data_IF_079430682153
#
_entry.id   IF_079430682153
#
_cell.length_a   1.000
_cell.length_b   1.000
_cell.length_c   1.000
_cell.angle_alpha   90.00
_cell.angle_beta   90.00
_cell.angle_gamma   90.00
#
_symmetry.space_group_name_H-M   'P 1'
#
loop_
_entity.id
_entity.type
_entity.pdbx_description
1 polymer ?
#
# COMPACT_ATOMS: atom_id res chain seq x y z
N UNK A 1 21.28 0.63 3.99
CA UNK A 1 21.43 1.40 3.03
C UNK A 1 20.38 2.89 3.44
N UNK A 2 19.59 3.82 2.51
CA UNK A 2 18.94 4.43 2.61
C UNK A 2 17.20 4.02 2.29
N UNK A 3 16.46 4.79 3.46
CA UNK A 3 15.17 4.02 3.29
C UNK A 3 14.45 5.45 2.59
N UNK A 4 13.62 4.64 1.74
CA UNK A 4 12.73 5.33 0.32
C UNK A 4 11.45 6.03 1.15
N UNK A 5 11.93 7.12 1.48
CA UNK A 5 10.61 8.18 2.15
C UNK A 5 10.04 8.61 0.67
N UNK A 6 9.70 8.89 -0.40
CA UNK A 6 9.09 9.79 -1.40
C UNK A 6 9.35 8.52 -2.29
N UNK A 7 8.19 8.77 -2.93
CA UNK A 7 7.46 8.59 -4.57
C UNK A 7 8.28 9.33 -5.83
N UNK A 8 9.52 9.06 -5.74
CA UNK A 8 10.38 10.09 -6.90
C UNK A 8 9.85 9.08 -8.10
N UNK A 9 11.33 9.87 -8.72
CA UNK A 9 10.80 9.10 -10.21
C UNK A 9 11.33 8.04 -10.34
N UNK A 10 12.54 7.73 -9.62
CA UNK A 10 13.13 6.24 -9.46
C UNK A 10 12.03 5.01 -8.84
N UNK A 11 10.96 5.23 -7.52
CA UNK A 11 10.35 4.59 -7.30
C UNK A 11 9.08 4.55 -8.07
N UNK A 12 8.79 5.61 -8.53
CA UNK A 12 7.68 5.59 -9.47
C UNK A 12 7.91 4.35 -10.84
N UNK A 13 9.23 4.14 -11.32
CA UNK A 13 9.67 3.68 -12.62
C UNK A 13 9.81 2.09 -12.30
N UNK A 14 10.11 1.89 -10.97
CA UNK A 14 10.07 0.47 -10.23
C UNK A 14 8.33 -0.05 -10.26
N UNK A 15 7.91 0.96 -9.73
CA UNK A 15 5.84 0.64 -9.60
C UNK A 15 4.99 0.56 -11.07
N UNK A 16 5.68 1.34 -12.25
CA UNK A 16 6.03 0.74 -13.46
C UNK A 16 6.08 -0.34 -14.09
N UNK A 17 7.24 -1.53 -13.70
CA UNK A 17 7.38 -2.04 -14.57
C UNK A 17 6.51 -3.72 -13.61
N UNK A 18 5.71 -3.23 -12.92
CA UNK A 18 4.53 -3.80 -12.02
C UNK A 18 3.30 -4.01 -13.15
N UNK A 19 3.71 -3.15 -13.84
CA UNK A 19 1.92 -3.86 -14.55
C UNK A 19 2.17 -4.95 -15.64
N UNK A 20 0.75 -5.69 -15.55
CA UNK A 20 0.35 -7.19 -15.81
C UNK A 20 0.95 -8.28 -14.87
N UNK A 21 1.33 -7.45 -13.84
CA UNK A 21 1.61 -8.77 -12.53
C UNK A 21 0.56 -8.53 -11.76
N UNK A 22 0.57 -10.03 -11.02
CA UNK A 22 -0.52 -10.10 -10.31
C UNK A 22 0.25 -10.35 -8.74
N UNK A 23 -0.36 -9.49 -7.61
CA UNK A 23 0.25 -10.20 -6.24
C UNK A 23 -0.87 -9.85 -5.59
N UNK A 24 -0.47 -10.27 -4.38
CA UNK A 24 -1.33 -10.75 -3.30
C UNK A 24 -1.35 -9.82 -2.04
N UNK A 25 -2.76 -9.52 -1.61
CA UNK A 25 -3.19 -8.82 -0.16
C UNK A 25 -1.87 -9.20 1.00
N UNK A 26 -2.42 -8.50 1.67
CA UNK A 26 -1.20 -8.48 2.81
C UNK A 26 -1.20 -9.98 3.78
N UNK A 27 -2.04 -10.01 4.64
CA UNK A 27 -2.94 -10.94 4.65
C UNK A 27 -4.55 -11.22 5.18
N UNK A 28 -5.33 -11.85 4.41
CA UNK A 28 -6.85 -11.93 4.57
C UNK A 28 -6.94 -13.84 4.78
N UNK A 29 -7.97 -13.86 5.29
CA UNK A 29 -8.21 -15.42 4.91
C UNK A 29 -8.65 -16.36 3.78
N UNK A 30 -8.42 -15.23 3.00
CA UNK A 30 -8.79 -15.13 1.64
C UNK A 30 -7.74 -14.97 0.56
N UNK A 31 -6.29 -15.26 0.93
CA UNK A 31 -5.19 -14.69 0.02
C UNK A 31 -5.44 -14.34 -1.08
N UNK A 32 -6.70 -13.10 -1.12
CA UNK A 32 -7.11 -12.49 -2.53
C UNK A 32 -5.99 -11.86 -3.41
N UNK A 33 -5.73 -11.85 -4.57
CA UNK A 33 -5.07 -11.33 -5.56
C UNK A 33 -5.88 -10.44 -6.21
N UNK A 34 -4.66 -9.59 -7.03
CA UNK A 34 -5.43 -8.44 -7.59
C UNK A 34 -4.09 -7.85 -8.84
N UNK A 35 -4.68 -7.89 -9.97
CA UNK A 35 -3.59 -7.73 -11.25
C UNK A 35 -3.57 -5.58 -11.14
N UNK A 36 -2.05 -5.69 -12.01
CA UNK A 36 -2.15 -4.92 -11.61
C UNK A 36 -2.32 -4.30 -13.67
N UNK A 37 -3.35 -3.57 -13.60
CA UNK A 37 -3.78 -3.53 -15.03
C UNK A 37 -2.99 -2.37 -15.83
N UNK A 38 -2.80 -1.20 -15.38
CA UNK A 38 -2.68 -0.42 -15.68
C UNK A 38 -1.73 0.93 -14.68
N UNK A 39 -0.44 1.27 -15.15
CA UNK A 39 -0.21 2.44 -14.80
C UNK A 39 0.21 3.93 -15.47
N UNK A 40 -0.33 5.30 -14.92
CA UNK A 40 0.17 6.30 -15.41
C UNK A 40 1.22 7.03 -14.64
N UNK A 41 1.22 8.58 -14.82
CA UNK A 41 2.26 9.55 -14.27
C UNK A 41 1.56 9.66 -12.88
N UNK A 42 0.25 9.47 -12.68
CA UNK A 42 -0.33 9.80 -11.21
C UNK A 42 -1.22 8.86 -10.75
N UNK A 43 -1.55 7.27 -11.12
CA UNK A 43 -2.09 6.44 -10.42
C UNK A 43 -2.05 5.02 -11.01
N UNK A 44 -1.55 4.03 -10.49
CA UNK A 44 -1.88 2.77 -10.45
C UNK A 44 -3.72 2.15 -10.73
N UNK A 45 -3.74 1.69 -11.79
CA UNK A 45 -5.09 1.42 -11.78
C UNK A 45 -4.71 -0.13 -11.78
N UNK A 46 -5.86 -1.12 -10.50
CA UNK A 46 -5.84 -2.38 -10.41
C UNK A 46 -7.17 -3.52 -10.63
N UNK A 47 -6.69 -4.37 -11.22
CA UNK A 47 -8.48 -5.24 -11.09
C UNK A 47 -8.36 -6.46 -9.63
N UNK A 48 -9.51 -6.65 -9.30
CA UNK A 48 -9.63 -6.70 -7.81
C UNK A 48 -11.01 -8.05 -7.87
N UNK A 49 -10.57 -9.57 -7.91
CA UNK A 49 -11.63 -10.42 -7.87
C UNK A 49 -12.95 -10.78 -9.04
N UNK A 50 -13.99 -11.75 -8.75
CA UNK A 50 -14.65 -11.76 -9.77
C UNK A 50 -15.61 -11.30 -10.55
N UNK A 51 -15.56 -9.97 -10.74
CA UNK A 51 -15.82 -8.92 -11.78
C UNK A 51 -15.47 -7.92 -12.30
N UNK A 52 -13.70 -8.17 -11.98
CA UNK A 52 -12.27 -7.14 -13.00
C UNK A 52 -13.12 -5.70 -11.96
N UNK A 53 -13.45 -5.62 -10.83
CA UNK A 53 -14.17 -4.77 -10.53
C UNK A 53 -12.43 -3.82 -10.24
N UNK A 54 -12.01 -2.62 -11.12
CA UNK A 54 -11.10 -1.71 -11.10
C UNK A 54 -11.38 -0.54 -10.05
N UNK A 55 -9.97 -0.75 -9.39
CA UNK A 55 -9.66 0.23 -7.92
C UNK A 55 -8.38 0.86 -8.57
N UNK A 56 -8.52 2.70 -8.19
CA UNK A 56 -7.75 3.03 -8.75
C UNK A 56 -6.71 3.79 -7.63
N UNK A 57 -5.75 3.39 -7.28
CA UNK A 57 -4.36 3.62 -6.16
C UNK A 57 -3.76 5.10 -6.62
N UNK A 58 -3.94 6.08 -5.96
CA UNK A 58 -3.44 7.45 -6.37
C UNK A 58 -1.81 7.18 -6.25
N UNK A 59 -1.06 8.31 -7.02
CA UNK A 59 0.34 7.98 -6.61
C UNK A 59 0.28 9.45 -5.14
N UNK A 60 -0.35 9.85 -4.74
CA UNK A 60 -0.36 10.49 -3.41
C UNK A 60 -0.92 9.34 -2.50
N UNK A 61 -1.49 8.38 -3.01
CA UNK A 61 -1.73 7.38 -1.63
C UNK A 61 -0.51 6.52 -1.28
N UNK A 62 0.30 6.75 -2.18
CA UNK A 62 1.71 5.44 -1.78
C UNK A 62 2.44 6.63 -1.44
N UNK A 63 2.66 8.11 -1.40
CA UNK A 63 3.01 9.26 -0.76
C UNK A 63 2.70 8.96 0.55
N UNK A 64 1.58 9.41 1.18
CA UNK A 64 0.78 9.61 2.31
C UNK A 64 1.46 8.24 3.23
N UNK A 65 1.43 7.02 2.71
CA UNK A 65 1.51 5.78 3.06
C UNK A 65 3.44 5.93 3.41
N UNK A 66 3.94 6.61 3.21
CA UNK A 66 5.46 6.75 3.05
C UNK A 66 5.63 7.60 4.10
N UNK A 67 4.92 8.57 4.15
CA UNK A 67 4.81 10.18 4.91
C UNK A 67 4.47 9.37 6.67
N UNK A 68 3.37 8.76 6.39
CA UNK A 68 2.63 8.21 7.82
C UNK A 68 4.27 7.00 8.62
N UNK A 69 4.55 5.83 7.54
CA UNK A 69 5.64 5.02 8.08
C UNK A 69 6.42 6.12 8.82
N UNK A 70 7.32 7.24 7.62
CA UNK A 70 8.35 7.71 7.88
C UNK A 70 8.25 8.71 9.60
N UNK A 71 7.29 9.53 9.48
CA UNK A 71 6.91 10.53 10.45
C UNK A 71 6.58 9.90 11.85
N UNK A 72 6.17 8.61 12.03
CA UNK A 72 5.99 8.08 12.99
C UNK A 72 7.21 6.88 13.36
N UNK A 73 8.37 6.71 12.73
CA UNK A 73 9.41 6.16 12.99
C UNK A 73 9.17 4.47 12.79
N UNK A 74 8.41 3.98 11.60
CA UNK A 74 8.26 2.88 11.51
C UNK A 74 9.33 1.94 10.58
N UNK A 75 11.02 1.95 10.66
CA UNK A 75 11.79 1.79 10.49
C UNK A 75 12.28 0.05 10.65
N UNK A 76 12.32 -0.47 10.08
CA UNK A 76 12.61 -1.86 10.48
C UNK A 76 11.70 -2.90 11.27
N UNK A 77 11.57 -3.83 11.18
CA UNK A 77 10.58 -4.99 11.99
C UNK A 77 10.54 -4.80 13.11
N UNK A 78 11.48 -4.51 13.91
CA UNK A 78 11.39 -4.00 15.44
C UNK A 78 10.14 -2.93 15.80
N UNK A 79 9.91 -1.87 14.61
CA UNK A 79 9.19 -0.89 14.50
C UNK A 79 7.89 -0.92 13.86
N UNK A 80 7.42 -1.84 13.47
CA UNK A 80 6.05 -2.45 12.83
C UNK A 80 5.29 -2.02 13.18
N UNK A 81 4.38 -1.62 12.01
CA UNK A 81 2.92 -0.88 12.47
C UNK A 81 1.64 -2.22 12.24
N UNK A 82 0.97 -2.69 12.92
CA UNK A 82 -0.55 -2.88 12.11
C UNK A 82 -1.00 -2.43 11.55
N UNK A 83 -1.09 -2.97 10.21
CA UNK A 83 -1.93 -2.38 8.72
C UNK A 83 -3.41 -2.32 9.05
N UNK A 84 -4.12 -2.78 9.88
CA UNK A 84 -5.65 -2.91 9.95
C UNK A 84 -5.96 -2.37 9.27
N UNK A 85 -6.30 -2.99 8.19
CA UNK A 85 -6.86 -2.71 7.05
C UNK A 85 -9.01 -2.92 7.14
N UNK A 86 -9.41 -1.45 6.95
CA UNK A 86 -10.99 -1.91 6.96
C UNK A 86 -11.93 -1.07 5.84
N UNK A 87 -12.73 -1.36 5.43
CA UNK A 87 -13.80 -0.80 4.50
C UNK A 87 -14.46 0.51 5.47
N UNK A 88 -14.89 0.04 6.80
CA UNK A 88 -15.02 0.65 7.62
C UNK A 88 -14.25 1.46 8.48
N UNK A 89 -14.83 2.91 8.07
CA UNK A 89 -13.83 3.97 8.85
C UNK A 89 -13.25 4.00 10.30
N UNK A 90 -13.96 3.85 10.91
CA UNK A 90 -14.06 3.95 12.28
C UNK A 90 -13.17 2.47 12.94
N UNK A 91 -12.87 1.53 12.25
CA UNK A 91 -12.68 0.49 12.40
C UNK A 91 -11.08 0.03 11.73
N UNK A 92 -10.75 1.30 11.08
CA UNK A 92 -10.04 1.73 9.94
C UNK A 92 -8.53 1.90 10.78
N UNK A 93 -7.20 0.78 10.78
CA UNK A 93 -5.75 1.48 11.46
C UNK A 93 -5.36 2.70 11.11
N UNK A 94 -4.28 3.67 11.87
CA UNK A 94 -3.74 5.03 11.28
C UNK A 94 -3.49 5.09 9.97
N UNK A 95 -2.71 3.89 9.66
CA UNK A 95 -1.91 3.73 8.57
C UNK A 95 -2.74 4.14 7.17
N UNK A 96 -4.09 2.89 7.82
CA UNK A 96 -5.02 3.09 6.77
C UNK A 96 -6.06 4.21 6.19
N UNK A 97 -5.95 5.12 7.74
CA UNK A 97 -6.64 6.02 7.50
C UNK A 97 -5.88 7.63 6.60
N UNK A 98 -4.45 6.75 6.52
CA UNK A 98 -3.69 7.93 6.12
C UNK A 98 -3.75 7.69 4.67
N UNK A 99 -3.38 6.53 4.41
CA UNK A 99 -3.13 6.43 2.67
C UNK A 99 -4.41 6.75 1.98
N UNK A 100 -5.79 6.66 2.63
CA UNK A 100 -7.01 6.82 1.93
C UNK A 100 -7.17 8.63 2.07
N UNK A 101 -6.76 9.31 2.59
CA UNK A 101 -7.06 10.66 2.59
C UNK A 101 -7.04 11.41 1.39
N UNK A 102 -8.51 12.21 0.86
CA UNK A 102 -8.54 12.30 -0.10
C UNK A 102 -8.18 14.49 0.10
N UNK A 103 -7.77 14.71 -1.03
CA UNK A 103 -7.78 16.25 -1.33
C UNK A 103 -8.09 17.28 -0.42
N UNK A 104 -10.10 16.79 -0.88
CA UNK A 104 -10.82 17.77 -0.19
C UNK A 104 -11.07 17.46 1.23
N UNK A 105 -9.28 16.72 2.11
CA UNK A 105 -9.77 16.16 3.71
C UNK A 105 -10.82 15.07 3.73
N UNK A 106 -11.39 14.22 3.04
CA UNK A 106 -12.43 13.14 3.44
C UNK A 106 -11.81 11.84 3.19
N UNK A 107 -12.23 10.88 3.08
CA UNK A 107 -11.53 9.58 3.65
C UNK A 107 -12.00 8.81 2.50
N UNK A 108 -11.19 8.10 1.76
CA UNK A 108 -11.59 7.66 0.34
C UNK A 108 -11.88 6.22 0.37
N UNK A 109 -11.77 5.42 -0.68
CA UNK A 109 -11.83 3.91 -0.11
C UNK A 109 -10.56 3.23 0.40
N UNK A 110 -10.64 2.07 1.10
CA UNK A 110 -9.22 0.85 1.70
C UNK A 110 -8.72 1.13 0.18
N UNK A 111 -7.14 1.53 0.31
CA UNK A 111 -6.18 1.07 -0.68
C UNK A 111 -4.72 0.66 -0.06
N UNK A 112 -4.82 0.77 1.40
CA UNK A 112 -3.53 0.40 2.01
C UNK A 112 -3.00 -1.51 1.09
N UNK A 113 -4.56 -1.83 1.65
CA UNK A 113 -4.47 -3.72 1.25
C UNK A 113 -3.33 -4.12 -0.35
N UNK A 114 -3.57 -2.79 -0.79
CA UNK A 114 -2.95 -3.16 -2.76
C UNK A 114 -1.31 -1.86 -2.73
N UNK A 115 -1.78 -0.86 -1.76
CA UNK A 115 -0.35 -0.28 -2.01
C UNK A 115 0.61 -1.00 -1.25
N UNK A 116 0.48 -1.85 -0.19
CA UNK A 116 1.72 -2.38 0.84
C UNK A 116 1.90 -3.51 0.02
N UNK A 117 1.69 -4.62 -0.64
CA UNK A 117 2.41 -5.69 -1.76
C UNK A 117 3.01 -4.95 -2.87
N UNK A 118 2.41 -3.72 -3.73
CA UNK A 118 3.68 -2.62 -5.02
C UNK A 118 4.62 -2.00 -4.41
N UNK A 119 4.44 -1.70 -3.06
CA UNK A 119 5.46 -1.14 -2.06
C UNK A 119 6.75 -2.29 -1.86
N UNK A 120 6.12 -3.82 -1.11
CA UNK A 120 7.40 -4.37 -0.92
C UNK A 120 7.73 -5.39 -2.19
N UNK A 121 7.30 -5.31 -3.52
CA UNK A 121 7.73 -5.69 -4.66
C UNK A 121 8.87 -4.38 -4.67
N UNK A 122 8.51 -3.35 -4.89
CA UNK A 122 10.14 -2.32 -5.05
C UNK A 122 10.57 -2.35 -4.11
N UNK A 123 10.74 -3.41 -2.87
CA UNK A 123 12.03 -2.91 -1.94
C UNK A 123 11.71 -2.00 -0.81
N UNK A 124 10.68 -1.25 -0.86
CA UNK A 124 10.50 -0.13 0.23
C UNK A 124 10.10 -0.67 1.75
N UNK A 125 9.02 -1.73 1.09
CA UNK A 125 8.23 -1.63 2.76
C UNK A 125 8.76 -3.64 3.06
N UNK A 126 8.69 -4.30 4.47
CA UNK A 126 8.39 -5.33 4.34
C UNK A 126 7.20 -5.58 4.95
N UNK A 127 6.80 -6.80 5.16
CA UNK A 127 4.97 -6.85 5.59
C UNK A 127 4.99 -8.43 6.50
N UNK A 128 4.87 -8.62 7.32
CA UNK A 128 4.66 -9.93 7.75
C UNK A 128 3.57 -10.38 7.84
N UNK A 129 3.42 -11.15 6.87
CA UNK A 129 2.39 -12.01 6.31
C UNK A 129 1.65 -13.13 7.14
N UNK A 130 2.58 -14.08 8.01
CA UNK A 130 2.19 -14.97 8.41
C UNK A 130 1.91 -15.05 10.35
N UNK A 131 1.94 -13.49 10.67
CA UNK A 131 1.40 -13.47 11.85
C UNK A 131 -0.01 -12.62 11.60
N UNK A 132 -1.17 -12.71 12.89
CA UNK A 132 -2.48 -12.17 12.92
C UNK A 132 -1.96 -11.11 14.39
N UNK A 133 -2.12 -10.11 14.24
CA UNK A 133 -2.22 -9.23 13.30
C UNK A 133 -1.16 -9.00 12.06
N UNK A 134 -1.46 -8.56 11.15
CA UNK A 134 -0.56 -8.30 10.00
C UNK A 134 0.08 -6.73 10.04
N UNK A 135 1.37 -7.05 9.88
CA UNK A 135 2.15 -5.55 10.45
C UNK A 135 3.38 -5.21 9.09
N UNK A 136 3.44 -3.68 8.83
CA UNK A 136 4.81 -3.72 7.89
C UNK A 136 5.27 -2.85 8.34
N UNK A 137 6.70 -2.23 8.06
CA UNK A 137 7.51 -1.66 8.19
C UNK A 137 8.58 -0.57 6.98
N UNK A 138 9.08 -0.05 7.21
CA UNK A 138 9.87 0.85 6.24
C UNK A 138 11.47 -0.40 5.98
N UNK A 139 11.97 -0.54 4.98
CA UNK A 139 13.06 -1.35 4.79
C UNK A 139 14.24 -0.27 4.89
N UNK A 140 15.19 -0.63 5.47
CA UNK A 140 16.40 0.31 5.66
C UNK A 140 17.74 -0.51 5.31
#
# INVERSE_FOLDING_TARGET
>A
MTVITQVDTTLWALISRLQGTELQTPYTPSNSRFGVASIDATSVTITTGAKDSAVVLTRAAFQQTLDYLTTHEHIGQAHAVVIQSSHDKEKAGPLCLAARKQPNGKSGTCVITYILPILEQCQVVGISRMAAPTTTWLLH
#
